data_IF_809857287662
#
_entry.id   IF_809857287662
#
_cell.length_a   1.000
_cell.length_b   1.000
_cell.length_c   1.000
_cell.angle_alpha   90.00
_cell.angle_beta   90.00
_cell.angle_gamma   90.00
#
_symmetry.space_group_name_H-M   'P 1'
#
loop_
_entity.id
_entity.type
_entity.pdbx_description
1 polymer ?
#
# COMPACT_ATOMS: atom_id res chain seq x y z
N UNK A 1 3.00 -29.71 12.84
CA UNK A 1 2.89 -30.71 12.07
C UNK A 1 3.87 -30.80 11.22
N UNK A 2 5.17 -32.11 11.95
CA UNK A 2 5.53 -32.88 10.94
C UNK A 2 6.72 -32.34 9.96
N UNK A 3 7.96 -32.29 10.78
CA UNK A 3 9.30 -32.27 10.68
C UNK A 3 9.54 -33.52 9.23
N UNK A 4 9.93 -33.48 8.26
CA UNK A 4 10.83 -34.12 7.41
C UNK A 4 12.23 -33.84 7.54
N UNK A 5 12.76 -34.45 7.87
CA UNK A 5 14.35 -35.11 8.40
C UNK A 5 14.41 -35.35 6.50
N UNK A 6 15.34 -34.98 5.73
CA UNK A 6 15.38 -35.62 4.93
C UNK A 6 17.01 -36.65 4.87
N UNK A 7 16.93 -37.79 5.23
CA UNK A 7 18.30 -38.86 5.36
C UNK A 7 18.65 -39.22 3.53
N UNK A 8 19.68 -38.45 3.26
CA UNK A 8 20.39 -39.23 2.03
C UNK A 8 20.73 -40.43 2.36
N UNK A 9 20.65 -41.23 1.29
CA UNK A 9 20.41 -42.51 1.28
C UNK A 9 21.98 -42.81 1.16
N UNK A 10 23.27 -42.48 0.44
CA UNK A 10 24.35 -42.19 0.03
C UNK A 10 25.33 -42.16 0.86
N UNK A 11 25.09 -41.74 2.42
CA UNK A 11 25.98 -41.94 3.23
C UNK A 11 27.29 -42.88 3.85
N UNK A 12 26.92 -44.09 3.48
CA UNK A 12 27.39 -45.12 3.37
C UNK A 12 28.79 -45.50 2.13
N UNK A 13 29.88 -45.90 2.83
CA UNK A 13 30.67 -46.47 1.62
C UNK A 13 31.79 -45.42 1.06
N UNK A 14 32.40 -44.50 2.13
CA UNK A 14 33.63 -44.38 1.50
C UNK A 14 34.92 -44.53 2.78
N UNK A 15 34.12 -46.10 3.76
CA UNK A 15 35.10 -46.45 4.38
C UNK A 15 36.05 -47.94 3.92
N UNK A 16 36.60 -47.80 2.50
CA UNK A 16 37.22 -49.18 2.75
C UNK A 16 38.25 -49.19 4.00
N UNK A 17 38.18 -50.20 4.28
CA UNK A 17 38.70 -50.17 6.23
C UNK A 17 40.85 -50.86 5.48
N UNK A 18 40.78 -49.18 6.14
CA UNK A 18 41.93 -48.87 6.24
C UNK A 18 42.60 -50.18 8.01
N UNK A 19 43.50 -51.13 7.32
CA UNK A 19 44.08 -52.16 8.20
C UNK A 19 45.01 -51.33 9.56
N UNK A 20 44.80 -51.40 10.60
CA UNK A 20 45.65 -51.03 11.74
C UNK A 20 47.39 -51.59 11.67
N UNK A 21 47.25 -52.74 11.05
CA UNK A 21 48.64 -53.73 10.85
C UNK A 21 49.26 -53.54 9.02
N UNK A 22 50.37 -53.45 9.41
CA UNK A 22 51.40 -53.11 8.15
C UNK A 22 51.46 -54.56 7.25
N UNK A 23 50.78 -54.43 6.51
CA UNK A 23 51.08 -55.47 5.03
C UNK A 23 51.92 -56.64 4.52
N UNK A 24 53.00 -56.04 5.32
CA UNK A 24 54.34 -56.56 5.29
C UNK A 24 54.87 -57.00 6.39
N UNK A 25 54.20 -56.73 7.96
CA UNK A 25 54.71 -57.44 8.68
C UNK A 25 52.89 -57.80 9.65
N UNK A 26 52.21 -58.81 9.52
CA UNK A 26 51.15 -59.17 10.06
C UNK A 26 51.10 -58.70 11.57
N UNK A 27 51.78 -58.81 12.20
CA UNK A 27 51.93 -58.64 13.79
C UNK A 27 51.95 -57.28 14.62
N UNK A 28 52.60 -56.47 13.48
CA UNK A 28 52.77 -54.78 13.84
C UNK A 28 52.26 -53.87 13.13
N UNK A 29 51.55 -52.99 14.47
CA UNK A 29 50.80 -51.69 13.87
C UNK A 29 51.32 -50.84 13.27
N UNK A 30 50.72 -50.49 12.34
CA UNK A 30 51.18 -49.00 11.38
C UNK A 30 51.38 -48.08 12.48
N UNK A 31 52.38 -47.18 12.90
CA UNK A 31 52.20 -45.74 13.84
C UNK A 31 53.08 -45.10 13.08
N UNK A 32 53.75 -45.00 12.24
CA UNK A 32 54.73 -44.32 11.33
C UNK A 32 54.35 -43.62 9.99
N UNK A 33 54.64 -42.72 9.62
CA UNK A 33 54.45 -42.05 8.01
C UNK A 33 55.55 -41.54 7.72
N UNK A 34 55.83 -42.65 6.29
CA UNK A 34 57.46 -41.74 5.28
C UNK A 34 56.56 -40.85 4.56
N UNK A 35 56.94 -39.71 4.56
CA UNK A 35 56.86 -38.62 3.92
C UNK A 35 57.31 -38.59 2.26
N UNK A 36 58.51 -39.09 2.70
CA UNK A 36 59.19 -39.20 0.59
C UNK A 36 58.69 -40.58 -0.31
N UNK A 37 57.82 -41.67 0.49
CA UNK A 37 57.43 -42.46 0.11
C UNK A 37 55.99 -42.63 -0.34
N UNK A 38 55.17 -41.29 1.03
CA UNK A 38 53.91 -41.62 1.04
C UNK A 38 53.01 -42.76 1.57
N UNK A 39 53.84 -43.79 2.69
CA UNK A 39 53.30 -44.99 2.37
C UNK A 39 53.55 -44.67 4.50
N UNK A 40 52.09 -45.33 4.87
CA UNK A 40 52.16 -46.23 6.02
C UNK A 40 52.98 -46.84 6.43
N UNK A 41 53.62 -47.16 8.02
CA UNK A 41 55.06 -48.14 8.07
C UNK A 41 54.75 -48.28 9.54
N UNK A 42 55.03 -49.31 9.69
CA UNK A 42 55.29 -50.05 11.12
C UNK A 42 56.81 -49.97 11.68
N UNK A 43 57.46 -49.93 12.60
CA UNK A 43 58.60 -49.97 13.27
C UNK A 43 59.79 -50.82 12.70
N UNK A 44 59.45 -52.49 12.36
CA UNK A 44 59.76 -52.94 11.30
C UNK A 44 60.20 -52.56 9.84
N UNK A 45 59.31 -52.15 9.12
CA UNK A 45 59.47 -51.19 7.66
C UNK A 45 60.74 -50.15 8.07
N UNK A 46 61.14 -49.15 8.77
CA UNK A 46 61.85 -48.28 9.43
C UNK A 46 63.03 -48.74 9.34
N UNK A 47 63.15 -49.74 10.24
CA UNK A 47 64.88 -50.43 10.41
C UNK A 47 65.12 -50.88 8.66
N UNK A 48 64.01 -52.08 8.25
CA UNK A 48 64.61 -52.89 7.10
C UNK A 48 64.64 -52.11 5.52
N UNK A 49 63.70 -50.85 5.77
CA UNK A 49 63.15 -50.85 4.14
C UNK A 49 63.57 -49.18 3.97
N UNK A 50 63.22 -48.84 5.18
CA UNK A 50 62.69 -46.92 5.32
C UNK A 50 64.40 -46.66 6.25
N UNK A 51 65.10 -47.35 6.49
CA UNK A 51 66.57 -46.82 7.50
C UNK A 51 67.26 -45.59 6.62
N UNK A 52 67.45 -45.34 5.87
CA UNK A 52 68.05 -44.10 4.91
C UNK A 52 67.05 -42.96 4.85
N UNK A 53 65.66 -43.31 4.94
CA UNK A 53 65.18 -42.44 4.84
C UNK A 53 64.57 -41.04 6.14
N UNK A 54 64.95 -39.72 5.86
CA UNK A 54 65.39 -38.77 6.50
C UNK A 54 63.84 -38.06 7.35
N UNK A 55 62.31 -38.19 6.57
CA UNK A 55 61.24 -37.56 6.73
C UNK A 55 60.09 -38.59 7.24
N UNK A 56 60.52 -39.24 8.11
CA UNK A 56 59.82 -40.30 8.59
C UNK A 56 58.63 -39.61 10.16
N UNK A 57 57.56 -39.58 10.30
CA UNK A 57 56.73 -39.13 11.15
C UNK A 57 56.11 -39.95 11.97
N UNK A 58 55.20 -39.47 13.14
CA UNK A 58 54.53 -40.16 13.71
C UNK A 58 53.26 -39.98 13.17
N UNK A 59 52.44 -41.06 12.71
CA UNK A 59 50.87 -41.65 12.06
C UNK A 59 50.27 -39.93 13.00
N UNK A 60 50.17 -40.13 14.30
CA UNK A 60 49.46 -38.58 14.64
C UNK A 60 50.11 -37.25 14.25
N UNK A 61 51.36 -37.05 14.09
CA UNK A 61 51.70 -35.98 13.55
C UNK A 61 51.25 -35.95 11.99
N UNK A 62 51.53 -36.83 10.94
CA UNK A 62 50.93 -36.81 9.92
C UNK A 62 49.26 -36.45 9.88
N UNK A 63 48.63 -36.82 11.03
CA UNK A 63 47.30 -36.99 10.89
C UNK A 63 47.12 -35.46 11.06
N UNK A 64 47.89 -35.11 12.04
CA UNK A 64 47.96 -33.35 12.77
C UNK A 64 47.62 -32.70 11.26
N UNK A 65 48.81 -32.49 10.46
CA UNK A 65 49.59 -31.51 9.52
C UNK A 65 48.64 -31.81 8.19
N UNK A 66 48.13 -32.91 8.55
CA UNK A 66 46.87 -33.00 7.49
C UNK A 66 45.48 -32.45 7.43
N UNK A 67 45.21 -32.64 8.87
CA UNK A 67 44.00 -31.88 9.61
C UNK A 67 43.92 -30.19 9.56
N UNK A 68 45.19 -29.78 10.05
CA UNK A 68 45.46 -28.71 10.44
C UNK A 68 46.33 -27.87 9.27
N UNK A 69 46.37 -28.32 7.58
CA UNK A 69 47.55 -28.07 6.72
C UNK A 69 46.62 -26.49 6.54
N UNK A 70 47.16 -25.99 5.47
CA UNK A 70 47.01 -24.60 5.17
C UNK A 70 45.68 -24.83 4.07
N UNK A 71 45.43 -25.93 3.37
CA UNK A 71 44.44 -26.18 2.38
C UNK A 71 43.15 -26.42 2.81
N UNK A 72 43.48 -27.22 4.50
CA UNK A 72 41.96 -27.16 4.98
C UNK A 72 41.62 -26.15 5.40
N UNK A 73 42.73 -25.68 6.14
CA UNK A 73 41.46 -24.27 6.78
C UNK A 73 41.56 -23.04 5.48
N UNK A 74 41.83 -23.00 4.80
CA UNK A 74 41.57 -22.14 3.28
C UNK A 74 40.05 -22.82 3.12
N UNK A 75 39.59 -23.80 3.42
CA UNK A 75 38.28 -25.04 3.05
C UNK A 75 37.32 -24.59 3.87
N UNK A 76 37.93 -24.13 5.49
CA UNK A 76 37.24 -24.11 6.63
C UNK A 76 36.67 -22.63 6.02
N UNK A 77 37.68 -21.53 5.99
CA UNK A 77 37.37 -20.48 6.15
C UNK A 77 36.55 -20.00 4.72
N UNK A 78 36.23 -20.89 3.36
CA UNK A 78 35.40 -20.70 2.35
C UNK A 78 34.04 -21.26 2.94
N UNK A 79 34.24 -22.00 3.52
CA UNK A 79 32.67 -22.41 4.21
C UNK A 79 32.15 -21.91 4.97
N UNK A 80 32.67 -20.94 5.86
CA UNK A 80 31.91 -20.07 6.37
C UNK A 80 31.86 -18.76 5.57
N UNK A 81 32.43 -18.36 4.76
CA UNK A 81 32.01 -16.74 3.89
C UNK A 81 30.91 -17.17 3.43
N UNK A 82 30.88 -18.56 2.38
CA UNK A 82 29.56 -18.84 1.62
C UNK A 82 28.31 -19.18 2.76
N UNK A 83 28.26 -19.70 3.86
CA UNK A 83 27.37 -19.75 5.12
C UNK A 83 26.98 -18.44 5.52
N UNK A 84 27.92 -17.16 5.44
CA UNK A 84 27.58 -15.63 5.76
C UNK A 84 26.75 -15.00 4.63
N UNK A 85 27.08 -15.67 3.02
CA UNK A 85 26.56 -14.77 2.12
C UNK A 85 24.77 -15.67 2.37
N UNK A 86 25.13 -16.58 2.33
CA UNK A 86 23.90 -17.55 2.22
C UNK A 86 22.81 -17.12 3.55
N UNK A 87 23.78 -17.03 4.76
CA UNK A 87 22.34 -15.60 5.48
C UNK A 87 21.96 -14.48 4.81
N UNK A 88 23.23 -13.66 4.53
CA UNK A 88 22.28 -12.26 3.90
C UNK A 88 21.50 -12.56 2.83
N UNK A 89 21.30 -13.93 1.98
CA UNK A 89 20.58 -13.44 0.80
C UNK A 89 19.25 -14.08 1.68
N UNK A 90 19.38 -14.97 2.85
CA UNK A 90 17.98 -15.35 3.07
C UNK A 90 17.46 -14.20 3.89
N UNK A 91 18.14 -13.34 4.49
CA UNK A 91 17.76 -12.12 5.50
C UNK A 91 16.78 -11.12 4.23
N UNK A 92 18.24 -10.69 3.15
CA UNK A 92 17.71 -9.89 2.17
C UNK A 92 15.79 -10.73 1.55
N UNK A 93 16.38 -11.88 1.20
CA UNK A 93 14.68 -12.43 0.76
C UNK A 93 13.64 -12.11 1.63
N UNK A 94 13.47 -12.69 2.74
CA UNK A 94 12.73 -11.82 3.65
C UNK A 94 12.25 -10.68 3.88
N UNK A 95 13.31 -9.97 3.72
CA UNK A 95 12.93 -8.33 3.59
C UNK A 95 11.98 -8.13 2.36
N UNK A 96 12.26 -8.40 1.20
CA UNK A 96 11.49 -8.24 0.02
C UNK A 96 10.38 -8.99 0.21
N UNK A 97 10.06 -10.59 0.84
CA UNK A 97 9.13 -10.86 1.07
C UNK A 97 8.10 -10.14 1.91
N UNK A 98 8.67 -9.33 2.82
CA UNK A 98 7.56 -8.39 3.93
C UNK A 98 7.42 -7.83 2.76
N UNK A 99 8.17 -6.60 2.31
CA UNK A 99 8.15 -5.67 1.76
C UNK A 99 6.73 -5.36 0.49
N UNK A 100 7.05 -7.03 -0.09
CA UNK A 100 6.05 -7.03 -1.36
C UNK A 100 4.35 -7.88 -0.76
N UNK A 101 4.40 -8.43 0.77
CA UNK A 101 3.59 -8.36 1.09
C UNK A 101 2.89 -7.14 1.85
N UNK A 102 3.39 -6.48 2.29
CA UNK A 102 2.79 -4.90 2.67
C UNK A 102 2.44 -4.40 1.48
N UNK A 103 2.90 -4.27 0.49
CA UNK A 103 2.32 -3.64 -0.82
C UNK A 103 1.57 -4.22 -1.54
N UNK A 104 0.89 -5.51 -1.38
CA UNK A 104 -0.02 -6.44 -1.61
C UNK A 104 -1.32 -6.13 -0.84
N UNK A 105 -0.95 -5.66 0.52
CA UNK A 105 -2.17 -5.38 1.37
C UNK A 105 -2.70 -4.20 1.36
N UNK A 106 -1.43 -2.96 0.64
CA UNK A 106 -1.82 -1.96 0.75
C UNK A 106 -3.03 -1.86 -0.62
N UNK A 107 -2.83 -2.48 -1.82
CA UNK A 107 -3.13 -2.33 -2.91
C UNK A 107 -4.64 -3.10 -2.57
N UNK A 108 -4.63 -4.28 -1.88
CA UNK A 108 -5.99 -4.59 -1.35
C UNK A 108 -6.81 -3.96 -0.96
N UNK A 109 -6.56 -3.18 0.63
CA UNK A 109 -7.27 -1.79 1.18
C UNK A 109 -7.89 -0.97 -0.56
N UNK A 110 -6.94 -0.41 -0.61
CA UNK A 110 -7.47 0.85 -1.78
C UNK A 110 -8.67 -0.14 -2.66
N UNK A 111 -8.59 -1.31 -3.26
CA UNK A 111 -9.43 -1.97 -3.88
C UNK A 111 -10.70 -2.25 -2.82
N UNK A 112 -10.59 -2.34 -1.93
CA UNK A 112 -11.61 -2.37 -0.83
C UNK A 112 -12.63 -1.17 -0.83
N UNK A 113 -11.62 -0.19 -0.39
CA UNK A 113 -12.26 1.33 -0.31
C UNK A 113 -12.84 1.73 -1.57
N UNK A 114 -12.31 1.42 -2.72
CA UNK A 114 -12.96 1.98 -4.38
C UNK A 114 -14.03 0.88 -4.54
N UNK A 115 -14.28 -0.28 -4.65
CA UNK A 115 -15.74 -0.97 -4.22
C UNK A 115 -16.44 -0.48 -2.95
N UNK A 116 -16.13 -0.10 -2.58
CA UNK A 116 -17.46 0.62 -1.25
C UNK A 116 -18.08 1.96 -1.81
N UNK A 117 -17.08 2.84 -2.27
CA UNK A 117 -17.68 3.89 -3.09
C UNK A 117 -18.08 3.43 -4.53
N UNK A 118 -18.09 2.88 -4.73
CA UNK A 118 -18.94 2.56 -5.97
C UNK A 118 -20.40 2.15 -5.42
N UNK A 119 -20.21 0.83 -4.10
CA UNK A 119 -21.47 0.43 -4.08
C UNK A 119 -22.30 1.52 -3.82
N UNK A 120 -21.57 2.82 -2.15
CA UNK A 120 -22.38 3.80 -1.99
C UNK A 120 -23.18 4.65 -2.93
N UNK A 121 -22.36 4.81 -4.17
CA UNK A 121 -22.98 5.95 -5.48
C UNK A 121 -24.17 4.94 -6.33
N UNK A 122 -24.07 3.59 -6.31
CA UNK A 122 -25.12 3.07 -6.71
C UNK A 122 -26.17 3.21 -6.34
N UNK A 123 -26.49 2.58 -4.52
CA UNK A 123 -27.11 3.14 -3.40
C UNK A 123 -27.95 4.26 -3.89
N UNK A 124 -27.35 5.47 -4.12
CA UNK A 124 -27.50 6.50 -4.11
C UNK A 124 -28.76 7.03 -5.74
N UNK A 125 -27.95 6.39 -6.85
CA UNK A 125 -28.22 6.21 -7.80
C UNK A 125 -30.31 5.23 -7.63
N UNK A 126 -30.13 4.40 -6.96
CA UNK A 126 -31.14 3.44 -6.49
C UNK A 126 -32.21 4.29 -5.38
N UNK A 127 -31.80 5.18 -5.05
CA UNK A 127 -32.74 5.57 -3.96
C UNK A 127 -33.41 6.79 -4.64
N UNK A 128 -32.82 7.95 -5.85
CA UNK A 128 -33.09 8.91 -6.46
C UNK A 128 -34.33 7.95 -7.95
N UNK A 129 -33.79 7.49 -8.39
CA UNK A 129 -34.50 6.69 -9.25
C UNK A 129 -36.33 6.20 -9.19
N UNK A 130 -35.74 5.83 -7.50
CA UNK A 130 -37.29 5.19 -6.59
C UNK A 130 -37.57 6.04 -6.47
N UNK A 131 -37.42 7.50 -5.86
CA UNK A 131 -37.80 8.77 -5.72
C UNK A 131 -38.76 9.36 -7.20
N UNK A 132 -37.67 9.10 -8.15
CA UNK A 132 -38.44 9.64 -9.41
C UNK A 132 -39.54 8.68 -10.24
N UNK A 133 -39.55 7.54 -10.28
CA UNK A 133 -40.57 6.71 -10.09
C UNK A 133 -41.84 6.75 -9.23
N UNK A 134 -41.62 6.77 -8.26
CA UNK A 134 -43.00 7.74 -7.81
C UNK A 134 -43.49 9.07 -8.00
N UNK A 135 -42.66 9.68 -8.39
CA UNK A 135 -43.30 11.05 -8.77
C UNK A 135 -43.97 10.74 -10.73
N UNK A 136 -43.58 10.23 -11.28
CA UNK A 136 -44.21 9.78 -12.67
C UNK A 136 -45.86 9.94 -12.73
N UNK A 137 -46.00 9.63 -11.53
CA UNK A 137 -47.47 9.14 -11.49
C UNK A 137 -48.50 10.61 -10.96
N UNK A 138 -47.37 11.46 -11.32
CA UNK A 138 -48.20 13.01 -10.46
C UNK A 138 -48.70 13.14 -9.22
N UNK A 139 -48.24 12.42 -8.25
CA UNK A 139 -48.66 12.32 -6.65
C UNK A 139 -47.31 13.37 -6.68
N UNK A 140 -48.20 14.47 -5.78
CA UNK A 140 -47.39 15.94 -5.43
C UNK A 140 -47.49 15.31 -3.87
N UNK A 141 -45.90 14.56 -3.74
CA UNK A 141 -44.71 14.16 -2.66
C UNK A 141 -45.20 14.92 -0.86
N UNK A 142 -45.37 16.46 -1.68
CA UNK A 142 -45.06 17.52 -0.41
C UNK A 142 -45.72 18.51 -0.69
N UNK A 143 -46.49 19.02 -0.49
CA UNK A 143 -46.99 21.03 -0.63
C UNK A 143 -46.57 21.80 1.14
N UNK A 144 -45.93 22.50 0.41
CA UNK A 144 -44.96 23.48 1.30
C UNK A 144 -45.94 24.97 0.75
N UNK A 145 -47.18 25.11 1.98
CA UNK A 145 -47.62 26.40 1.45
C UNK A 145 -46.49 27.75 2.36
N UNK A 146 -46.17 28.40 1.46
CA UNK A 146 -45.67 29.61 1.86
C UNK A 146 -46.48 30.94 2.05
N UNK A 147 -46.72 31.49 2.40
CA UNK A 147 -47.14 32.48 3.10
C UNK A 147 -46.88 33.84 2.37
N UNK A 148 -45.82 33.60 1.73
CA UNK A 148 -44.51 34.25 1.49
C UNK A 148 -45.12 34.99 -0.40
N UNK A 149 -45.07 36.05 -0.92
CA UNK A 149 -45.16 36.69 -2.11
C UNK A 149 -43.81 36.31 -3.09
N UNK A 150 -43.57 35.24 -3.14
CA UNK A 150 -42.52 34.78 -4.46
C UNK A 150 -42.77 35.43 -5.97
N UNK A 151 -41.70 36.13 -6.19
CA UNK A 151 -41.60 36.37 -7.77
C UNK A 151 -40.67 35.51 -8.24
N UNK A 152 -39.71 34.74 -7.91
CA UNK A 152 -38.80 34.21 -9.17
C UNK A 152 -38.38 32.67 -8.19
N UNK A 153 -38.35 31.88 -9.17
CA UNK A 153 -37.64 30.86 -8.76
C UNK A 153 -36.53 29.87 -9.90
N UNK A 154 -35.45 29.25 -9.33
CA UNK A 154 -34.09 28.74 -9.74
C UNK A 154 -33.87 27.51 -9.62
N UNK A 155 -33.48 26.80 -10.47
CA UNK A 155 -32.80 24.86 -10.01
C UNK A 155 -31.75 25.16 -10.90
N UNK A 156 -30.66 24.83 -9.50
CA UNK A 156 -29.34 24.54 -8.89
C UNK A 156 -29.27 23.24 -10.20
N UNK A 157 -27.76 22.97 -10.68
CA UNK A 157 -27.26 21.47 -11.08
C UNK A 157 -27.10 20.59 -10.03
N UNK A 158 -26.87 21.08 -8.38
CA UNK A 158 -27.19 20.18 -7.16
C UNK A 158 -28.38 19.91 -6.63
N UNK A 159 -29.98 20.28 -7.69
CA UNK A 159 -30.96 19.64 -7.32
C UNK A 159 -31.50 21.33 -6.08
N UNK A 160 -30.98 22.13 -5.66
CA UNK A 160 -31.39 22.92 -4.72
C UNK A 160 -32.11 23.93 -5.70
N UNK A 161 -33.47 24.01 -4.87
CA UNK A 161 -34.29 25.54 -5.75
C UNK A 161 -34.12 26.41 -4.53
N UNK A 162 -33.78 27.80 -5.44
CA UNK A 162 -33.81 28.94 -4.70
C UNK A 162 -35.13 29.72 -5.13
N UNK A 163 -35.69 30.73 -4.43
CA UNK A 163 -36.93 31.62 -4.43
C UNK A 163 -36.26 32.66 -4.12
N UNK A 164 -36.82 34.19 -4.46
CA UNK A 164 -36.84 34.86 -4.03
C UNK A 164 -38.67 35.81 -3.01
N UNK A 165 -38.56 35.78 -2.11
CA UNK A 165 -39.42 36.77 -1.51
C UNK A 165 -39.32 38.10 -1.34
N UNK A 166 -40.67 38.65 -1.52
CA UNK A 166 -40.83 39.96 -1.60
C UNK A 166 -41.13 40.55 -0.28
N UNK A 167 -42.01 39.95 0.37
CA UNK A 167 -42.50 40.49 1.20
C UNK A 167 -41.20 40.99 2.28
N UNK A 168 -39.85 40.45 2.33
CA UNK A 168 -39.13 40.99 3.22
C UNK A 168 -37.90 41.24 2.54
N UNK A 169 -37.61 41.20 1.26
CA UNK A 169 -36.50 41.04 0.51
C UNK A 169 -35.21 40.31 0.25
N UNK A 170 -35.70 38.48 1.01
CA UNK A 170 -35.07 37.84 1.15
C UNK A 170 -35.18 36.33 -0.40
N UNK A 171 -33.55 35.88 -0.26
CA UNK A 171 -33.81 34.71 -0.94
C UNK A 171 -33.67 33.64 -0.55
N UNK A 172 -34.71 32.32 -0.49
CA UNK A 172 -34.72 31.30 0.41
C UNK A 172 -34.28 30.39 -0.64
N UNK A 173 -34.04 29.11 -0.17
CA UNK A 173 -33.43 27.95 -0.77
C UNK A 173 -34.16 26.34 -0.34
N UNK A 174 -34.36 25.57 -0.68
CA UNK A 174 -34.77 24.26 -0.60
C UNK A 174 -33.77 23.51 -1.36
N UNK A 175 -33.27 22.18 -0.43
CA UNK A 175 -32.63 21.16 -0.82
C UNK A 175 -33.30 19.97 -1.41
N UNK A 176 -32.45 19.34 -1.90
CA UNK A 176 -33.50 18.16 -2.45
C UNK A 176 -33.88 17.19 -1.58
N UNK A 177 -33.58 17.24 -0.02
CA UNK A 177 -33.72 16.16 1.06
C UNK A 177 -35.23 17.26 1.68
N UNK A 178 -35.41 18.22 1.58
CA UNK A 178 -37.36 19.24 1.50
C UNK A 178 -36.44 19.94 2.63
N UNK A 179 -35.82 19.99 2.63
CA UNK A 179 -34.75 21.24 4.22
C UNK A 179 -34.54 22.36 3.46
N UNK A 180 -35.16 23.59 3.87
CA UNK A 180 -35.81 24.98 3.74
C UNK A 180 -34.79 25.66 4.56
N UNK A 181 -34.20 27.13 4.16
CA UNK A 181 -33.14 27.47 4.72
C UNK A 181 -33.54 28.92 4.40
N UNK A 182 -32.65 30.11 5.53
CA UNK A 182 -33.03 31.57 4.57
C UNK A 182 -31.38 31.74 3.99
N UNK A 183 -31.58 31.60 2.38
CA UNK A 183 -30.09 31.57 1.74
C UNK A 183 -29.84 32.95 2.04
N UNK A 184 -30.31 34.19 1.48
CA UNK A 184 -29.08 35.66 1.62
C UNK A 184 -30.55 36.29 2.30
N UNK A 185 -30.33 37.39 2.59
CA UNK A 185 -30.63 38.68 3.42
C UNK A 185 -29.96 39.89 3.28
N UNK A 186 -30.23 41.24 3.01
CA UNK A 186 -29.01 42.51 2.91
C UNK A 186 -29.75 43.28 2.90
N UNK A 187 -29.72 44.33 3.79
CA UNK A 187 -30.25 45.72 3.45
C UNK A 187 -29.54 46.58 2.18
N UNK A 188 -28.75 46.12 1.60
CA UNK A 188 -28.26 46.71 0.14
C UNK A 188 -29.62 46.38 -0.86
N UNK A 189 -29.87 44.62 -0.63
CA UNK A 189 -31.25 44.34 -2.29
C UNK A 189 -32.92 45.09 -1.43
N UNK A 190 -33.03 45.33 -2.57
CA UNK A 190 -34.62 45.66 -2.34
C UNK A 190 -35.14 45.51 -3.27
N UNK A 191 -36.34 44.78 -3.24
CA UNK A 191 -37.44 44.24 -4.34
C UNK A 191 -36.82 43.18 -4.95
N UNK A 192 -36.69 41.74 -4.71
CA UNK A 192 -35.54 41.23 -5.74
C UNK A 192 -36.56 40.53 -6.46
N UNK A 193 -36.29 40.80 -8.23
CA UNK A 193 -37.13 39.48 -9.06
C UNK A 193 -36.19 39.08 -10.02
N UNK A 194 -34.83 39.25 -10.22
CA UNK A 194 -34.05 38.25 -11.03
C UNK A 194 -33.47 37.36 -10.24
N UNK A 195 -33.41 35.86 -10.42
CA UNK A 195 -32.81 35.26 -10.10
C UNK A 195 -31.64 33.87 -11.10
N UNK A 196 -30.94 33.89 -10.90
CA UNK A 196 -30.07 33.17 -11.91
C UNK A 196 -28.95 32.18 -11.13
N UNK A 197 -28.99 30.92 -11.14
CA UNK A 197 -27.40 29.98 -11.00
C UNK A 197 -26.82 30.04 -11.99
N UNK A 198 -24.90 29.65 -11.47
CA UNK A 198 -24.10 29.11 -12.86
C UNK A 198 -23.75 28.09 -12.43
N UNK A 199 -22.82 27.18 -13.36
CA UNK A 199 -22.46 26.33 -13.34
C UNK A 199 -21.81 25.78 -12.19
N UNK A 200 -21.35 26.65 -11.09
CA UNK A 200 -20.71 26.66 -10.14
C UNK A 200 -21.45 26.84 -9.05
N UNK A 201 -23.29 26.99 -9.22
CA UNK A 201 -23.66 27.07 -8.04
C UNK A 201 -23.35 28.62 -7.43
N UNK A 202 -22.78 29.50 -8.08
CA UNK A 202 -22.85 31.07 -7.56
C UNK A 202 -24.76 31.57 -7.61
N UNK A 203 -25.27 32.09 -7.36
CA UNK A 203 -26.08 32.94 -7.21
C UNK A 203 -26.42 34.00 -7.69
N UNK A 204 -26.87 34.72 -8.20
CA UNK A 204 -26.90 36.17 -9.11
C UNK A 204 -28.65 36.27 -8.46
N UNK A 205 -28.39 37.67 -8.19
CA UNK A 205 -29.53 38.26 -7.84
C UNK A 205 -29.61 39.59 -8.01
N UNK A 206 -31.11 39.81 -8.69
CA UNK A 206 -31.21 41.32 -9.49
C UNK A 206 -32.11 41.58 -8.17
N UNK A 207 -31.64 43.24 -7.62
CA UNK A 207 -32.75 44.14 -7.02
C UNK A 207 -33.18 45.28 -7.64
N UNK A 208 -34.74 45.11 -8.12
CA UNK A 208 -35.15 45.69 -9.06
C UNK A 208 -35.31 47.65 -8.39
N UNK A 209 -35.95 47.89 -7.05
CA UNK A 209 -35.31 49.01 -6.50
C UNK A 209 -33.90 49.19 -5.69
N UNK A 210 -33.24 48.64 -5.02
CA UNK A 210 -32.12 48.83 -4.97
C UNK A 210 -30.74 49.07 -6.04
N UNK A 211 -31.42 49.01 -7.60
CA UNK A 211 -30.70 49.16 -8.75
C UNK A 211 -29.47 48.33 -8.59
N UNK A 212 -28.81 47.20 -8.30
CA UNK A 212 -28.02 46.43 -8.08
C UNK A 212 -28.19 44.96 -8.49
N UNK A 213 -26.77 44.41 -8.56
CA UNK A 213 -26.95 42.81 -8.71
C UNK A 213 -25.98 41.98 -8.23
N UNK A 214 -26.48 41.12 -7.14
CA UNK A 214 -25.51 40.25 -6.04
C UNK A 214 -25.18 39.03 -7.06
N UNK A 215 -23.91 38.80 -6.82
CA UNK A 215 -23.51 37.74 -7.24
C UNK A 215 -23.12 36.81 -5.58
N UNK A 216 -23.55 35.62 -5.28
CA UNK A 216 -23.62 34.56 -3.80
C UNK A 216 -22.54 33.76 -4.23
N UNK A 217 -21.86 33.44 -3.55
CA UNK A 217 -21.28 31.79 -3.88
C UNK A 217 -22.24 30.93 -3.19
N UNK A 218 -22.15 29.91 -3.44
CA UNK A 218 -22.71 28.45 -2.85
C UNK A 218 -22.58 28.54 -1.30
N UNK A 219 -21.25 28.56 -0.58
CA UNK A 219 -21.11 28.61 1.06
C UNK A 219 -21.48 30.00 1.51
N UNK A 220 -22.10 30.96 0.91
CA UNK A 220 -22.45 32.49 1.25
C UNK A 220 -21.30 33.53 1.56
N UNK A 221 -19.85 32.34 1.47
CA UNK A 221 -18.39 33.33 2.00
C UNK A 221 -17.91 34.63 1.10
N UNK A 222 -18.37 34.34 -0.35
CA UNK A 222 -18.11 35.92 -1.27
C UNK A 222 -19.47 36.13 -1.37
N UNK A 223 -19.75 37.62 -1.16
CA UNK A 223 -21.22 38.28 -1.42
C UNK A 223 -20.39 39.32 -2.37
N UNK A 224 -20.90 39.83 -3.73
CA UNK A 224 -19.95 40.75 -4.30
C UNK A 224 -21.34 41.72 -4.81
N UNK A 225 -21.12 42.71 -5.32
CA UNK A 225 -22.41 43.34 -5.76
C UNK A 225 -21.47 43.65 -7.31
N UNK A 226 -21.89 42.72 -8.12
CA UNK A 226 -21.38 42.32 -9.53
C UNK A 226 -21.64 44.10 -10.56
N UNK A 227 -22.62 44.61 -10.22
CA UNK A 227 -23.11 45.46 -10.84
C UNK A 227 -24.44 46.71 -10.32
N UNK A 228 -24.19 47.74 -10.35
CA UNK A 228 -24.76 48.84 -9.81
C UNK A 228 -25.09 49.74 -10.34
N UNK A 229 -26.01 51.07 -9.90
CA UNK A 229 -26.34 52.02 -10.31
C UNK A 229 -25.19 53.19 -10.94
N UNK A 230 -24.17 52.96 -10.61
CA UNK A 230 -22.75 53.78 -11.16
C UNK A 230 -22.21 53.22 -12.49
N UNK A 231 -22.32 51.85 -12.82
CA UNK A 231 -22.43 50.96 -14.15
C UNK A 231 -24.18 51.18 -15.12
N UNK A 232 -24.58 52.89 -14.50
CA UNK A 232 -25.95 52.65 -15.64
C UNK A 232 -26.65 51.45 -15.82
N UNK A 233 -26.99 50.67 -14.42
CA UNK A 233 -27.98 49.76 -14.48
C UNK A 233 -29.20 50.42 -13.75
N UNK A 234 -30.09 50.32 -14.16
CA UNK A 234 -31.62 50.79 -13.61
C UNK A 234 -32.99 49.95 -13.16
N UNK A 235 -33.27 49.77 -12.48
CA UNK A 235 -34.26 48.78 -11.99
C UNK A 235 -34.04 47.32 -12.96
N UNK A 236 -33.05 46.89 -12.23
CA UNK A 236 -32.49 45.24 -13.20
C UNK A 236 -33.71 44.58 -12.56
N UNK A 237 -34.34 43.73 -13.79
CA UNK A 237 -35.39 43.12 -13.30
C UNK A 237 -36.54 43.28 -12.24
#
# INVERSE_FOLDING_TARGET
MSDRTRQDPNAGDILDKVSDYCDYHADEKVIQFCIQHDVLICKKCVRNHHSECESIISINSAIKDAKYGSAFTDIETRIEQLNRKIRNVSTRQTHDYNYLSTKKDKIKNKISTVRKTINDYLDKIERYTKLFMVNIGGEILSETVTTFKIKTICLSNSGTIYWTNLDNNEIHTVQPDGKQELFFSSHELEDPRGLAVDGKCNVYVAGYMSNNIFMISKDKMKVKVILNYKDQIKSPI
#
